data_IF_194588485763
#
_entry.id   IF_194588485763
#
_cell.length_a   1.000
_cell.length_b   1.000
_cell.length_c   1.000
_cell.angle_alpha   90.00
_cell.angle_beta   90.00
_cell.angle_gamma   90.00
#
_symmetry.space_group_name_H-M   'P 1'
#
loop_
_entity.id
_entity.type
_entity.pdbx_description
1 polymer ?
#
# COMPACT_ATOMS: atom_id res chain seq x y z
N UNK A 1 1.85 3.79 17.53
CA UNK A 1 1.58 2.51 18.13
C UNK A 1 0.35 1.90 18.32
N UNK A 2 -0.54 3.08 18.84
CA UNK A 2 -2.15 2.46 19.01
C UNK A 2 -3.10 3.36 18.22
N UNK A 3 -2.69 3.24 16.59
CA UNK A 3 -3.81 4.09 15.92
C UNK A 3 -5.29 3.38 15.77
N UNK A 4 -6.70 4.04 15.72
CA UNK A 4 -8.11 3.85 15.22
C UNK A 4 -7.82 2.41 14.34
N UNK A 5 -6.74 2.77 13.08
CA UNK A 5 -6.89 2.15 11.88
C UNK A 5 -6.44 0.84 12.03
N UNK A 6 -5.58 0.34 13.53
CA UNK A 6 -5.29 -0.97 13.42
C UNK A 6 -5.83 -2.09 13.68
N UNK A 7 -7.26 -1.68 14.27
CA UNK A 7 -8.72 -2.71 14.60
C UNK A 7 -8.71 -2.78 13.35
N UNK A 8 -9.11 -2.03 12.42
CA UNK A 8 -10.09 -1.70 10.65
C UNK A 8 -8.91 -2.85 9.81
N UNK A 9 -7.58 -2.91 10.29
CA UNK A 9 -6.69 -3.56 8.96
C UNK A 9 -6.78 -5.21 9.86
N UNK A 10 -7.17 -5.09 11.11
CA UNK A 10 -7.60 -6.27 11.59
C UNK A 10 -8.80 -7.06 11.05
N UNK A 11 -10.01 -6.12 11.08
CA UNK A 11 -11.08 -6.75 10.73
C UNK A 11 -10.88 -7.33 9.26
N UNK A 12 -10.01 -6.28 8.52
CA UNK A 12 -10.30 -6.38 6.71
C UNK A 12 -9.34 -7.58 6.57
N UNK A 13 -8.09 -8.24 7.52
CA UNK A 13 -7.80 -9.22 7.32
C UNK A 13 -8.66 -10.47 7.46
N UNK A 14 -9.22 -10.75 8.46
CA UNK A 14 -10.52 -11.65 9.06
C UNK A 14 -11.74 -11.84 7.81
N UNK A 15 -12.16 -10.68 7.07
CA UNK A 15 -12.63 -10.70 6.14
C UNK A 15 -12.22 -11.17 5.00
N UNK A 16 -10.79 -11.01 4.16
CA UNK A 16 -10.22 -11.55 2.88
C UNK A 16 -9.53 -12.94 3.13
N UNK A 17 -9.38 -13.14 4.55
CA UNK A 17 -8.95 -14.72 4.43
C UNK A 17 -10.11 -15.63 5.23
N UNK A 18 -10.74 -15.20 6.01
CA UNK A 18 -11.92 -15.75 6.42
C UNK A 18 -11.81 -16.41 7.67
N UNK A 19 -10.96 -15.94 8.38
CA UNK A 19 -10.78 -16.45 9.46
C UNK A 19 -9.81 -15.39 10.88
N UNK A 20 -11.35 -15.37 11.78
CA UNK A 20 -11.51 -15.16 12.82
C UNK A 20 -10.18 -14.31 13.75
N UNK A 21 -9.03 -15.41 13.00
CA UNK A 21 -7.68 -15.57 14.29
C UNK A 21 -7.13 -14.68 13.26
N UNK A 22 -7.20 -14.24 12.18
CA UNK A 22 -6.34 -13.46 11.22
C UNK A 22 -6.09 -12.04 11.88
N UNK A 23 -4.60 -11.44 11.19
CA UNK A 23 -3.92 -10.15 11.65
C UNK A 23 -3.83 -9.28 10.38
N UNK A 24 -3.59 -7.92 11.10
CA UNK A 24 -3.56 -7.35 9.80
C UNK A 24 -2.85 -8.09 8.52
N UNK A 25 -1.72 -8.45 8.76
CA UNK A 25 -0.11 -8.85 8.03
C UNK A 25 -1.14 -10.53 7.36
N UNK A 26 -1.84 -11.16 7.82
CA UNK A 26 -2.39 -11.95 6.75
C UNK A 26 -3.28 -11.57 5.78
N UNK A 27 -3.66 -10.41 6.04
CA UNK A 27 -4.47 -9.77 4.91
C UNK A 27 -3.41 -9.21 4.09
N UNK A 28 -2.61 -8.66 4.48
CA UNK A 28 -1.18 -8.67 3.53
C UNK A 28 -0.67 -9.08 2.48
N UNK A 29 -0.25 -10.86 3.06
CA UNK A 29 -0.01 -11.75 2.02
C UNK A 29 -0.97 -12.42 1.37
N UNK A 30 -2.57 -12.01 1.82
CA UNK A 30 -3.61 -12.55 0.79
C UNK A 30 -3.40 -11.57 -0.36
N UNK A 31 -3.48 -10.50 0.01
CA UNK A 31 -3.53 -8.86 -1.14
C UNK A 31 -2.17 -9.29 -2.14
N UNK A 32 -1.22 -10.13 -1.50
CA UNK A 32 0.07 -10.21 -2.41
C UNK A 32 -0.50 -11.45 -3.27
N UNK A 33 -0.87 -12.38 -2.83
CA UNK A 33 -1.42 -13.71 -2.91
C UNK A 33 -2.08 -13.83 -4.47
N UNK A 34 -3.17 -12.80 -4.33
CA UNK A 34 -4.19 -12.12 -5.12
C UNK A 34 -4.08 -11.33 -6.68
N UNK A 35 -2.25 -10.61 -6.18
CA UNK A 35 -2.07 -9.89 -6.97
C UNK A 35 -1.02 -10.74 -7.82
N UNK A 36 -0.43 -11.88 -7.73
CA UNK A 36 0.17 -12.69 -8.15
C UNK A 36 -1.10 -14.03 -9.07
N UNK A 37 -1.63 -14.11 -8.15
CA UNK A 37 -2.67 -14.84 -8.87
C UNK A 37 -3.32 -14.31 -10.56
N UNK A 38 -3.61 -12.82 -10.13
CA UNK A 38 -4.13 -12.68 -11.41
C UNK A 38 -2.99 -11.89 -12.23
N UNK A 39 -2.03 -11.79 -11.79
CA UNK A 39 -0.47 -11.39 -12.63
C UNK A 39 -0.27 -10.31 -13.22
N UNK A 40 -0.88 -9.61 -11.58
CA UNK A 40 -0.69 -7.80 -12.25
C UNK A 40 1.14 -7.63 -12.08
N UNK A 41 1.33 -7.14 -12.66
CA UNK A 41 3.24 -6.23 -12.96
C UNK A 41 3.36 -5.03 -11.97
N UNK A 42 4.42 -5.09 -11.79
CA UNK A 42 4.77 -3.86 -10.66
C UNK A 42 4.75 -2.30 -11.82
N UNK A 43 5.03 -1.62 -11.57
CA UNK A 43 5.01 -0.26 -12.32
C UNK A 43 6.03 0.15 -12.94
N UNK A 44 7.37 -0.71 -13.20
CA UNK A 44 8.32 -0.61 -14.00
C UNK A 44 7.70 -1.28 -14.86
N UNK A 45 7.09 -2.47 -15.21
CA UNK A 45 7.20 -3.09 -16.64
C UNK A 45 5.85 -1.89 -17.39
N UNK A 46 5.13 -0.74 -16.77
CA UNK A 46 4.52 -0.03 -17.34
C UNK A 46 5.75 1.52 -17.65
N UNK A 47 6.91 1.10 -17.55
CA UNK A 47 7.86 2.11 -17.75
C UNK A 47 8.10 3.38 -16.84
N UNK A 48 7.45 3.03 -16.01
CA UNK A 48 7.89 3.78 -14.27
C UNK A 48 9.33 3.81 -14.22
N UNK A 49 9.93 4.54 -14.18
CA UNK A 49 11.27 4.45 -13.44
C UNK A 49 12.04 5.57 -12.33
N UNK A 50 13.39 5.53 -11.53
CA UNK A 50 13.46 6.70 -11.04
C UNK A 50 13.69 7.81 -10.79
N UNK A 51 13.56 7.87 -12.50
CA UNK A 51 13.88 9.59 -13.27
C UNK A 51 12.41 10.34 -13.29
N UNK A 52 10.94 9.43 -13.04
CA UNK A 52 10.38 9.65 -12.61
C UNK A 52 9.56 10.25 -11.57
N UNK A 53 10.55 9.86 -10.49
CA UNK A 53 9.82 9.93 -9.27
C UNK A 53 9.71 11.02 -8.55
N UNK A 54 10.84 12.13 -8.63
CA UNK A 54 10.63 13.54 -9.36
C UNK A 54 9.64 14.07 -9.44
N UNK A 55 8.93 13.89 -10.02
CA UNK A 55 7.46 14.01 -10.73
C UNK A 55 6.30 13.75 -9.96
N UNK A 56 6.49 12.50 -9.45
CA UNK A 56 5.09 11.57 -9.25
C UNK A 56 5.13 12.19 -8.02
N UNK A 57 6.21 11.98 -6.44
CA UNK A 57 6.29 12.20 -5.48
C UNK A 57 5.29 13.62 -5.20
N UNK A 58 6.08 15.02 -5.63
CA UNK A 58 4.67 16.20 -5.13
C UNK A 58 3.51 15.98 -5.70
N UNK A 59 2.81 15.67 -6.86
CA UNK A 59 1.42 15.03 -7.08
C UNK A 59 0.92 14.34 -6.11
N UNK A 60 1.63 13.07 -5.62
CA UNK A 60 0.76 12.03 -4.71
C UNK A 60 0.83 12.77 -3.24
N UNK A 61 1.66 13.59 -3.13
CA UNK A 61 1.81 14.38 -1.28
C UNK A 61 0.37 15.50 -2.04
N UNK A 62 0.10 15.69 -2.71
CA UNK A 62 -1.14 17.12 -2.85
C UNK A 62 -2.33 16.89 -3.10
N UNK A 63 -2.46 15.18 -3.23
CA UNK A 63 -3.29 14.30 -3.30
C UNK A 63 -4.38 14.03 -2.45
N UNK A 64 -6.35 14.31 -2.49
CA UNK A 64 -6.82 14.65 -1.61
C UNK A 64 -7.12 13.04 -1.03
N UNK A 65 -6.66 12.14 -1.35
CA UNK A 65 -6.22 10.76 -0.52
C UNK A 65 -5.26 10.41 0.34
N UNK A 66 -4.21 11.22 0.02
CA UNK A 66 -3.24 11.31 1.06
C UNK A 66 -4.04 12.17 2.63
N UNK A 67 -5.00 13.32 2.69
CA UNK A 67 -5.57 13.86 3.59
C UNK A 67 -6.75 12.90 4.35
N UNK A 68 -6.79 12.06 3.72
CA UNK A 68 -7.69 10.41 3.79
C UNK A 68 -6.64 9.55 4.27
N UNK A 69 -5.58 9.07 4.40
CA UNK A 69 -5.15 8.25 4.50
C UNK A 69 -4.84 8.08 5.92
N UNK A 70 -4.74 7.53 7.29
CA UNK A 70 -4.50 7.48 8.35
C UNK A 70 -3.35 7.34 8.70
N UNK A 71 -2.94 7.79 8.03
CA UNK A 71 -1.02 7.59 8.53
C UNK A 71 -0.56 9.04 7.28
N UNK A 72 -0.39 10.07 7.24
CA UNK A 72 0.48 11.40 7.66
C UNK A 72 2.44 11.05 6.92
N UNK A 73 2.01 10.24 5.20
CA UNK A 73 3.22 9.66 4.81
C UNK A 73 4.49 11.32 4.43
N UNK A 74 5.17 11.01 4.80
CA UNK A 74 6.63 11.71 4.62
C UNK A 74 7.11 11.26 3.00
N UNK A 75 8.09 12.40 2.57
CA UNK A 75 8.28 12.20 1.41
C UNK A 75 9.62 11.00 0.99
N UNK A 76 9.86 10.93 2.14
CA UNK A 76 11.07 9.20 1.80
C UNK A 76 10.32 8.19 2.22
N UNK A 77 8.93 8.52 3.33
CA UNK A 77 8.32 6.67 3.07
C UNK A 77 7.81 6.93 1.63
N UNK A 78 7.15 7.96 1.10
CA UNK A 78 6.48 7.75 -0.16
C UNK A 78 7.54 7.57 -1.30
N UNK A 79 8.82 7.90 -1.13
CA UNK A 79 10.21 7.61 -1.87
C UNK A 79 9.87 6.09 -1.72
N UNK A 80 10.51 5.48 -1.01
CA UNK A 80 10.77 4.17 -0.06
C UNK A 80 9.22 3.06 -0.90
N UNK A 81 8.02 3.60 -0.77
CA UNK A 81 6.96 2.78 -0.66
C UNK A 81 7.04 2.67 -2.54
N UNK A 82 7.23 3.56 -3.24
CA UNK A 82 7.25 3.95 -4.91
C UNK A 82 8.57 2.76 -5.89
N UNK A 83 10.05 2.64 -4.30
CA UNK A 83 10.84 2.19 -5.55
C UNK A 83 10.82 0.76 -5.03
N UNK A 84 9.45 0.09 -4.38
CA UNK A 84 9.01 -1.44 -3.90
C UNK A 84 8.11 -1.43 -4.45
N UNK A 85 7.52 -0.57 -5.67
CA UNK A 85 6.21 -0.48 -6.39
C UNK A 85 6.57 -0.76 -7.74
N UNK A 86 7.80 -0.48 -8.39
CA UNK A 86 8.26 -0.14 -9.72
C UNK A 86 9.07 -1.68 -9.87
#
# INVERSE_FOLDING_TARGET
PEHAALGRYREVGRILTGKDTATADDGVAWTYDLRDALAIPALGAFGLGADAFADVLPKARKASSMKGNPLALTDDELLGILEQAV
#
